data_IF_030640091233
#
_entry.id   IF_030640091233
#
_cell.length_a   1.000
_cell.length_b   1.000
_cell.length_c   1.000
_cell.angle_alpha   90.00
_cell.angle_beta   90.00
_cell.angle_gamma   90.00
#
_symmetry.space_group_name_H-M   'P 1'
#
loop_
_entity.id
_entity.type
_entity.pdbx_description
1 polymer ?
#
# COMPACT_ATOMS: atom_id res chain seq x y z
N UNK A 1 -10.36 -6.84 -12.39
CA UNK A 1 -8.91 -6.81 -11.50
C UNK A 1 -9.51 -5.75 -10.86
N UNK A 2 -10.05 -5.63 -9.54
CA UNK A 2 -9.73 -4.44 -8.81
C UNK A 2 -9.60 -4.79 -7.43
N UNK A 3 -9.10 -6.13 -7.08
CA UNK A 3 -8.81 -6.43 -5.57
C UNK A 3 -7.38 -6.45 -5.41
N UNK A 4 -6.17 -6.08 -5.93
CA UNK A 4 -5.35 -6.39 -5.56
C UNK A 4 -4.65 -5.41 -4.23
N UNK A 5 -5.07 -3.69 -4.32
CA UNK A 5 -4.95 -2.93 -3.48
C UNK A 5 -5.26 -3.78 -2.00
N UNK A 6 -6.93 -3.97 -1.78
CA UNK A 6 -7.61 -4.53 -0.85
C UNK A 6 -7.07 -6.08 -0.38
N UNK A 7 -6.62 -7.19 -1.20
CA UNK A 7 -5.40 -8.03 -0.69
C UNK A 7 -4.82 -7.42 0.05
N UNK A 8 -3.62 -6.79 -0.71
CA UNK A 8 -2.61 -6.24 0.17
C UNK A 8 -2.96 -5.49 1.86
N UNK A 9 -3.85 -4.73 1.80
CA UNK A 9 -4.14 -4.60 3.02
C UNK A 9 -4.63 -5.76 3.83
N UNK A 10 -5.40 -6.60 3.33
CA UNK A 10 -5.96 -7.49 4.04
C UNK A 10 -4.35 -8.10 4.48
N UNK A 11 -3.70 -9.28 3.94
CA UNK A 11 -2.81 -9.66 3.80
C UNK A 11 -1.64 -8.54 5.23
N UNK A 12 -1.26 -7.48 5.05
CA UNK A 12 -0.30 -6.55 5.94
C UNK A 12 -1.18 -6.25 7.03
N UNK A 13 -1.86 -6.28 7.32
CA UNK A 13 -3.20 -6.05 8.61
C UNK A 13 -2.50 -6.36 10.12
N UNK A 14 -1.63 -7.49 10.08
CA UNK A 14 -0.85 -8.25 11.35
C UNK A 14 0.67 -7.80 11.25
N UNK A 15 0.88 -7.14 10.28
CA UNK A 15 1.99 -5.96 10.50
C UNK A 15 2.18 -4.98 11.20
N UNK A 16 3.06 -4.62 12.06
CA UNK A 16 3.57 -3.13 12.79
C UNK A 16 3.12 -2.61 11.91
N UNK A 17 2.36 -0.61 11.87
CA UNK A 17 2.06 -0.07 11.35
C UNK A 17 3.30 0.96 10.15
N UNK A 18 4.49 0.66 10.74
CA UNK A 18 5.82 0.91 10.24
C UNK A 18 6.18 -0.05 8.84
N UNK A 19 6.19 -1.50 9.22
CA UNK A 19 6.16 -2.64 8.02
C UNK A 19 5.06 -2.25 7.17
N UNK A 20 4.32 -1.86 7.64
CA UNK A 20 2.80 -2.24 6.76
C UNK A 20 2.98 -0.70 5.65
N UNK A 21 3.37 0.06 6.51
CA UNK A 21 3.72 1.35 5.38
C UNK A 21 5.28 0.78 4.23
N UNK A 22 6.05 0.14 5.29
CA UNK A 22 7.12 -0.37 3.96
C UNK A 22 6.49 -1.17 3.11
N UNK A 23 5.76 -2.42 3.31
CA UNK A 23 4.84 -3.12 2.05
C UNK A 23 4.23 -2.48 1.17
N UNK A 24 3.42 -1.64 1.71
CA UNK A 24 2.61 -0.39 0.56
C UNK A 24 3.60 -0.05 -0.56
N UNK A 25 4.63 0.72 0.39
CA UNK A 25 5.52 1.99 -0.66
C UNK A 25 6.12 0.62 -1.92
N UNK A 26 6.69 -0.42 -1.31
CA UNK A 26 7.31 -1.51 -2.23
C UNK A 26 6.29 -1.77 -2.74
N UNK A 27 5.12 -2.21 -2.68
CA UNK A 27 3.90 -2.45 -3.72
C UNK A 27 3.57 -1.44 -4.66
N UNK A 28 3.13 -0.56 -3.72
CA UNK A 28 3.48 0.58 -5.31
C UNK A 28 4.34 1.17 -6.29
N UNK A 29 5.69 1.07 -5.74
CA UNK A 29 6.64 1.62 -6.80
C UNK A 29 6.80 -0.20 -7.62
N UNK A 30 6.42 -0.89 -7.12
CA UNK A 30 6.48 -2.34 -8.41
C UNK A 30 5.19 -2.58 -8.93
N UNK A 31 4.46 -1.88 -8.89
CA UNK A 31 3.39 -1.68 -9.55
C UNK A 31 3.24 -0.30 -10.32
N UNK A 32 4.53 0.62 -10.32
CA UNK A 32 4.16 1.39 -10.99
C UNK A 32 5.39 1.70 -11.84
N UNK A 33 6.22 0.90 -11.48
CA UNK A 33 7.85 0.61 -12.28
C UNK A 33 8.90 1.96 -13.02
N UNK A 34 8.88 2.03 -14.21
CA UNK A 34 9.51 3.05 -14.29
C UNK A 34 8.10 3.94 -15.52
N UNK A 35 7.33 4.02 -15.02
CA UNK A 35 6.25 4.84 -15.50
C UNK A 35 5.92 5.97 -14.62
N UNK A 36 5.59 7.49 -15.10
CA UNK A 36 5.55 8.40 -14.54
C UNK A 36 4.15 8.46 -13.86
N UNK A 37 4.54 9.11 -12.64
CA UNK A 37 3.07 9.14 -11.45
C UNK A 37 2.04 9.73 -12.24
N UNK A 38 0.76 9.53 -13.41
CA UNK A 38 -0.11 10.47 -13.47
C UNK A 38 -0.84 11.53 -12.71
N UNK A 39 -0.96 11.32 -11.26
CA UNK A 39 -1.63 12.02 -10.08
C UNK A 39 -0.96 11.56 -9.00
N UNK A 40 -1.50 12.41 -7.84
CA UNK A 40 -0.80 12.28 -6.72
C UNK A 40 -1.64 11.17 -5.91
N UNK A 41 -1.19 10.59 -4.98
CA UNK A 41 -1.32 9.15 -4.14
C UNK A 41 -1.19 9.45 -2.82
N UNK A 42 -2.06 9.30 -1.92
CA UNK A 42 -2.10 9.18 -0.73
C UNK A 42 -2.48 8.61 0.15
N UNK A 43 -2.39 7.70 1.08
CA UNK A 43 -2.57 6.31 2.07
C UNK A 43 -2.67 6.81 3.45
N UNK A 44 -3.63 7.01 4.22
CA UNK A 44 -3.53 7.44 5.70
C UNK A 44 -4.24 6.05 6.69
N UNK A 45 -3.11 5.24 6.85
CA UNK A 45 -3.37 4.44 8.06
C UNK A 45 -4.28 4.60 9.54
N UNK A 46 -5.40 3.97 9.98
CA UNK A 46 -5.64 4.23 11.33
C UNK A 46 -5.49 2.87 11.88
N UNK A 47 -4.93 2.97 13.05
CA UNK A 47 -5.02 1.91 14.44
C UNK A 47 -6.34 2.69 15.08
N UNK A 48 -6.90 1.92 15.63
CA UNK A 48 -8.12 1.77 16.40
C UNK A 48 -7.90 0.90 16.86
N UNK A 49 -8.37 1.78 18.15
CA UNK A 49 -7.77 0.44 20.15
C UNK A 49 -9.37 -0.04 20.28
#
# INVERSE_FOLDING_TARGET
MKKRFRELIYETRGESMQEQRKILINEFYDWKKEEDQTDDVIVIGLLLD
#
